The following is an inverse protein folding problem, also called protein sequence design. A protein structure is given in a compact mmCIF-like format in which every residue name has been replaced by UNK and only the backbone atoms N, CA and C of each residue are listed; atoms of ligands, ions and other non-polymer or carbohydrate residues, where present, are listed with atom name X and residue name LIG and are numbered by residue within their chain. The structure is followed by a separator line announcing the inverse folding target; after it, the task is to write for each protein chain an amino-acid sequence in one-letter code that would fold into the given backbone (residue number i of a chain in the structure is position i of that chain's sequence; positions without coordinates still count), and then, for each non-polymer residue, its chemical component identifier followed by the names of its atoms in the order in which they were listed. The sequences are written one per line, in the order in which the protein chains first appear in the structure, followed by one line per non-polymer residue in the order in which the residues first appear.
data_IF_453467095440
#
_entry.id   IF_453467095440
#
_cell.length_a   1.000
_cell.length_b   1.000
_cell.length_c   1.000
_cell.angle_alpha   90.00
_cell.angle_beta   90.00
_cell.angle_gamma   90.00
#
_symmetry.space_group_name_H-M   'P 1'
#
loop_
_entity.id
_entity.type
_entity.pdbx_description
1 polymer ?
#
# COMPACT_ATOMS: atom_id res chain seq x y z
N UNK A 1 -14.09 14.47 16.22
CA UNK A 1 -13.80 15.68 14.46
C UNK A 1 -12.91 14.63 13.96
N UNK A 2 -13.17 14.55 12.32
CA UNK A 2 -12.77 13.10 11.59
C UNK A 2 -11.23 14.36 10.99
N UNK A 3 -10.04 13.71 10.73
CA UNK A 3 -8.92 13.64 10.48
C UNK A 3 -9.51 14.28 8.62
N UNK A 4 -8.89 15.63 8.33
CA UNK A 4 -8.96 16.01 6.90
C UNK A 4 -8.32 15.35 6.25
N UNK A 5 -8.99 14.55 5.45
CA UNK A 5 -8.69 13.76 4.30
C UNK A 5 -7.83 14.32 3.67
N UNK A 6 -6.41 14.10 3.56
CA UNK A 6 -5.57 14.87 2.66
C UNK A 6 -5.15 14.10 1.67
N UNK A 7 -4.83 14.53 0.10
CA UNK A 7 -4.84 14.11 -0.51
C UNK A 7 -3.78 13.09 -0.52
N UNK A 8 -4.55 11.60 -1.59
CA UNK A 8 -3.36 10.22 -1.21
C UNK A 8 -1.72 10.71 -2.05
N UNK A 9 -0.99 10.94 -1.56
CA UNK A 9 0.38 11.08 -2.37
C UNK A 9 0.79 10.08 -3.22
N UNK A 10 1.23 10.34 -4.77
CA UNK A 10 1.47 9.08 -6.12
C UNK A 10 3.02 9.29 -6.22
N UNK A 11 3.54 8.26 -6.18
CA UNK A 11 5.03 8.28 -6.41
C UNK A 11 4.92 8.97 -8.12
N UNK A 12 6.31 10.01 -7.88
CA UNK A 12 6.73 10.81 -8.77
C UNK A 12 7.66 10.30 -9.46
N UNK A 13 8.62 9.44 -8.68
CA UNK A 13 9.44 8.82 -9.68
C UNK A 13 9.30 7.20 -9.50
N UNK A 14 10.64 6.68 -10.32
CA UNK A 14 10.56 5.41 -10.31
C UNK A 14 10.87 4.49 -9.31
N UNK A 15 11.74 5.29 -8.43
CA UNK A 15 12.01 4.51 -7.28
C UNK A 15 11.30 4.47 -6.49
N UNK A 16 10.68 6.23 -6.16
CA UNK A 16 9.18 5.82 -5.15
C UNK A 16 8.30 4.69 -5.30
N UNK A 17 8.10 4.49 -6.83
CA UNK A 17 7.19 3.40 -7.37
C UNK A 17 7.64 2.41 -6.88
N UNK A 18 8.56 1.68 -6.99
CA UNK A 18 9.24 0.56 -6.68
C UNK A 18 9.43 0.16 -5.40
N UNK A 19 9.76 1.40 -4.47
CA UNK A 19 9.50 1.02 -3.19
C UNK A 19 8.19 0.61 -2.35
N UNK A 20 7.46 1.19 -2.65
CA UNK A 20 5.40 0.88 -2.53
C UNK A 20 5.44 -0.35 -2.73
N UNK A 21 5.67 -0.81 -4.26
CA UNK A 21 5.49 -3.00 -4.61
C UNK A 21 6.23 -3.21 -3.74
N UNK A 22 8.10 -2.71 -3.28
CA UNK A 22 8.49 -3.86 -2.47
C UNK A 22 8.00 -4.22 -1.52
N UNK A 23 7.38 -2.88 -0.38
CA UNK A 23 6.95 -2.67 0.65
C UNK A 23 5.79 -3.82 1.08
N UNK A 24 4.98 -3.52 -0.29
CA UNK A 24 3.73 -4.61 0.34
C UNK A 24 4.54 -6.10 -0.06
N UNK A 25 5.10 -6.58 -0.86
CA UNK A 25 6.28 -7.68 -1.29
C UNK A 25 6.61 -8.06 -0.11
N UNK A 26 7.21 -7.06 1.00
CA UNK A 26 7.79 -7.73 1.96
C UNK A 26 6.83 -7.76 3.43
N UNK A 27 5.70 -7.05 3.36
CA UNK A 27 4.56 -7.43 3.99
C UNK A 27 3.61 -8.67 4.11
N UNK A 28 3.33 -8.67 2.57
CA UNK A 28 3.04 -9.98 2.11
C UNK A 28 3.79 -11.29 2.76
N UNK A 29 5.58 -11.06 2.29
CA UNK A 29 6.38 -11.96 2.41
C UNK A 29 6.31 -12.66 4.63
N UNK A 30 6.39 -11.37 4.90
CA UNK A 30 6.36 -11.33 6.53
C UNK A 30 5.03 -11.59 7.24
N UNK A 31 3.55 -12.01 6.39
CA UNK A 31 2.41 -12.62 6.75
C UNK A 31 2.05 -11.40 7.91
N UNK A 32 2.25 -10.03 7.65
CA UNK A 32 1.89 -8.97 8.06
C UNK A 32 0.52 -8.48 7.47
N UNK A 33 0.62 -8.97 6.40
CA UNK A 33 -0.38 -8.46 5.39
C UNK A 33 -1.44 -9.58 4.61
N UNK A 34 -2.29 -9.65 4.89
CA UNK A 34 -2.95 -10.67 4.23
C UNK A 34 -3.50 -10.92 3.01
N UNK A 35 -3.07 -12.15 1.74
CA UNK A 35 -3.13 -11.88 0.70
C UNK A 35 -3.92 -11.66 0.01
N UNK A 36 -5.44 -11.42 0.11
CA UNK A 36 -6.73 -11.39 0.03
C UNK A 36 -6.85 -10.00 -0.72
N UNK A 37 -6.93 -9.63 -2.25
CA UNK A 37 -7.21 -8.73 -3.28
C UNK A 37 -5.73 -8.25 -3.12
N UNK A 38 -4.67 -9.03 -3.30
CA UNK A 38 -3.53 -8.34 -3.70
C UNK A 38 -3.47 -9.61 -5.08
N UNK A 39 -3.71 -10.18 -5.34
CA UNK A 39 -3.31 -11.27 -6.35
C UNK A 39 -2.51 -11.00 -7.30
N UNK A 40 -3.16 -9.80 -7.48
CA UNK A 40 -2.06 -8.92 -8.96
C UNK A 40 -0.77 -8.88 -8.88
N UNK A 41 -0.25 -8.88 -7.32
CA UNK A 41 1.08 -8.92 -6.92
C UNK A 41 1.75 -10.46 -7.23
N UNK A 42 0.91 -11.33 -7.56
CA UNK A 42 2.12 -12.83 -7.99
C UNK A 42 2.10 -12.24 -9.45
N UNK A 43 1.35 -11.33 -10.29
CA UNK A 43 1.93 -11.16 -11.76
C UNK A 43 3.37 -10.50 -12.13
N UNK A 44 3.57 -8.98 -10.54
CA UNK A 44 4.87 -8.58 -11.18
C UNK A 44 5.85 -9.28 -10.92
N UNK A 45 6.69 -8.77 -12.13
CA UNK A 45 8.02 -9.60 -12.27
C UNK A 45 9.00 -8.13 -12.02
N UNK A 46 10.05 -9.00 -11.84
CA UNK A 46 11.56 -8.66 -11.97
C UNK A 46 12.33 -8.50 -13.16
N UNK A 47 12.80 -7.24 -13.52
CA UNK A 47 13.91 -7.85 -14.90
C UNK A 47 15.23 -8.17 -14.71
N UNK A 48 16.11 -8.60 -15.57
CA UNK A 48 17.30 -9.14 -15.28
C UNK A 48 18.28 -8.36 -14.20
N UNK A 49 18.02 -7.38 -13.81
CA UNK A 49 18.74 -6.34 -13.26
C UNK A 49 17.88 -6.23 -11.83
N UNK A 50 17.63 -6.91 -11.47
CA UNK A 50 15.92 -6.90 -10.08
C UNK A 50 15.45 -5.78 -10.16
N UNK A 51 15.04 -4.90 -10.84
CA UNK A 51 13.84 -3.60 -10.93
C UNK A 51 12.48 -4.20 -11.61
N UNK A 52 11.64 -3.40 -11.00
CA UNK A 52 10.35 -4.10 -11.22
C UNK A 52 10.16 -3.94 -12.97
N UNK A 53 9.42 -4.73 -13.32
CA UNK A 53 9.07 -4.50 -14.77
C UNK A 53 7.98 -4.04 -14.84
N UNK A 54 7.63 -2.69 -14.96
CA UNK A 54 6.50 -1.94 -15.46
C UNK A 54 5.67 -2.53 -15.93
N UNK A 55 5.70 -3.33 -17.15
CA UNK A 55 4.20 -3.84 -18.33
C UNK A 55 3.78 -4.85 -17.41
N UNK A 56 4.59 -5.53 -16.70
CA UNK A 56 3.42 -6.76 -15.39
C UNK A 56 2.64 -6.04 -14.20
N UNK A 57 2.87 -4.29 -14.24
CA UNK A 57 1.93 -4.00 -13.28
C UNK A 57 1.26 -3.56 -13.72
N UNK A 58 0.02 -4.14 -13.46
CA UNK A 58 -1.60 -3.49 -13.42
C UNK A 58 -2.30 -2.43 -12.43
N UNK A 59 -3.23 -1.48 -13.23
CA UNK A 59 -3.13 -0.59 -12.09
C UNK A 59 -4.00 -0.86 -10.98
N UNK A 60 -4.86 -2.14 -11.08
CA UNK A 60 -5.50 -2.72 -9.20
C UNK A 60 -3.45 -2.90 -8.61
N UNK A 61 -2.95 -3.47 -8.93
CA UNK A 61 -1.64 -3.63 -7.90
C UNK A 61 -1.12 -1.85 -7.77
N UNK A 62 -1.09 -1.09 -8.70
CA UNK A 62 -0.78 0.37 -8.23
C UNK A 62 -1.73 1.24 -7.38
N UNK A 63 -2.58 0.90 -7.64
CA UNK A 63 -3.38 1.42 -6.35
C UNK A 63 -3.49 0.95 -5.33
N UNK A 64 -3.37 -0.30 -4.78
CA UNK A 64 -3.17 -0.87 -3.33
C UNK A 64 -1.65 -0.95 -2.82
N UNK A 65 -1.06 -1.37 -3.87
CA UNK A 65 0.41 -0.29 -3.72
C UNK A 65 0.76 0.76 -2.71
N UNK A 66 0.13 2.20 -3.16
CA UNK A 66 -0.03 3.08 -3.12
C UNK A 66 -0.72 3.58 -1.99
N UNK A 67 -1.50 2.85 -1.68
CA UNK A 67 -3.00 2.69 -0.63
C UNK A 67 -2.34 2.44 0.88
N UNK A 68 -1.75 0.73 0.34
CA UNK A 68 -0.81 0.57 1.25
C UNK A 68 0.41 1.00 1.78
N UNK A 69 1.31 1.98 1.43
CA UNK A 69 2.43 2.60 1.79
C UNK A 69 2.03 3.74 2.37
N UNK A 70 0.72 4.32 2.28
CA UNK A 70 0.12 5.51 2.78
C UNK A 70 -0.42 5.06 4.42
N UNK A 71 -0.98 3.83 4.53
CA UNK A 71 -1.34 3.22 5.75
C UNK A 71 -0.16 2.72 6.53
N UNK A 72 1.36 2.48 6.02
CA UNK A 72 1.95 2.11 6.47
C UNK A 72 3.12 2.75 7.08
N UNK A 73 3.61 3.57 6.03
CA UNK A 73 4.69 4.16 5.79
C UNK A 73 4.54 5.95 6.23
N UNK A 74 3.24 6.63 5.62
CA UNK A 74 3.18 7.76 6.51
C UNK A 74 2.15 8.12 8.16
N UNK A 75 2.34 8.89 8.27
CA UNK A 75 1.65 9.74 9.53
C UNK A 75 0.23 9.28 9.31
N UNK A 76 -0.62 9.01 8.61
CA UNK A 76 -1.57 8.69 8.04
C UNK A 76 -2.09 7.46 8.92
N UNK A 77 -1.11 6.54 8.40
CA UNK A 77 -1.09 5.21 9.01
C UNK A 77 -1.30 5.15 10.68
N UNK A 78 -0.44 6.07 11.45
CA UNK A 78 -0.18 6.13 12.53
C UNK A 78 -1.64 6.98 13.12
N UNK A 79 -2.16 7.42 12.52
CA UNK A 79 -3.23 8.59 12.82
C UNK A 79 -4.75 7.14 12.98
N UNK A 80 -4.75 6.46 11.65
CA UNK A 80 -5.89 5.35 11.34
C UNK A 80 -5.33 4.69 12.58
N UNK A 81 -4.43 3.98 13.51
CA UNK A 81 -4.26 3.33 14.36
C UNK A 81 -4.59 3.90 15.30
N UNK A 82 -4.74 5.34 16.06
CA UNK A 82 -4.69 6.35 16.83
C UNK A 82 -6.01 6.67 16.61
N UNK A 83 -6.86 6.17 15.93
CA UNK A 83 -8.55 6.57 15.66
C UNK A 83 -9.24 5.19 16.89
N UNK A 84 -9.87 6.73 17.62
CA UNK A 84 -10.82 5.59 18.86
C UNK A 84 -11.71 5.02 17.89
N UNK A 85 -11.84 3.35 18.11
CA UNK A 85 -13.25 2.76 17.38
C UNK A 85 -14.10 3.39 18.05
N UNK A 86 -14.96 3.70 16.77
CA UNK A 86 -16.21 4.48 16.92
C UNK A 86 -17.05 3.22 17.61
N UNK A 87 -17.32 3.63 19.55
CA UNK A 87 -18.00 2.86 19.91
C UNK A 87 -19.65 3.42 18.77
N UNK A 88 -20.13 2.78 18.20
CA UNK A 88 -21.83 2.74 17.57
C UNK A 88 -22.51 2.62 19.02
N UNK A 89 -22.59 3.66 20.20
CA UNK A 89 -23.50 3.09 21.35
C UNK A 89 -24.88 2.46 20.27
N UNK A 90 -25.05 1.07 21.18
CA UNK A 90 -26.35 0.36 21.14
C UNK A 90 -27.09 1.40 21.98
N UNK A 91 -28.21 1.81 21.70
CA UNK A 91 -29.68 2.19 22.13
C UNK A 91 -30.41 2.42 20.88
#
# INVERSE_FOLDING_TARGET
MLPKLTNMQRPTTREEFEERINLVHEHLQSGKMHPNGMEGMLNVRLLPNGRIDMLSVDEFVRLNANTTYQMIATDMGKMLRELPEYDEGGS
#
